data_IF_403877234869
#
_entry.id   IF_403877234869
#
_cell.length_a   1.000
_cell.length_b   1.000
_cell.length_c   1.000
_cell.angle_alpha   90.00
_cell.angle_beta   90.00
_cell.angle_gamma   90.00
#
_symmetry.space_group_name_H-M   'P 1'
#
loop_
_entity.id
_entity.type
_entity.pdbx_description
1 polymer ?
2 non-polymer ?
3 water ?
#
# COMPACT_ATOMS: atom_id res chain seq x y z
N UNK A 1 -6.84 -6.69 30.54
CA UNK A 1 -6.25 -5.63 29.73
C UNK A 1 -6.30 -5.88 28.20
N UNK A 2 -7.48 -5.69 27.58
CA UNK A 2 -7.64 -6.01 26.15
C UNK A 2 -6.77 -5.16 25.24
N UNK A 3 -6.26 -5.79 24.17
CA UNK A 3 -5.45 -5.09 23.19
C UNK A 3 -5.62 -5.72 21.81
N UNK A 4 -5.25 -4.94 20.78
CA UNK A 4 -5.14 -5.47 19.42
C UNK A 4 -4.05 -4.72 18.68
N UNK A 5 -3.81 -5.10 17.42
CA UNK A 5 -2.77 -4.50 16.59
C UNK A 5 -3.34 -3.91 15.32
N UNK A 6 -2.94 -2.69 14.99
CA UNK A 6 -3.25 -2.06 13.71
C UNK A 6 -2.09 -2.32 12.76
N UNK A 7 -2.35 -3.05 11.68
CA UNK A 7 -1.32 -3.46 10.73
C UNK A 7 -1.79 -3.20 9.31
N UNK A 8 -0.84 -3.17 8.40
CA UNK A 8 -1.09 -2.90 6.98
C UNK A 8 -0.15 -3.79 6.19
N UNK A 9 -0.66 -4.94 5.75
CA UNK A 9 0.17 -6.03 5.22
C UNK A 9 -0.11 -6.29 3.75
N UNK A 10 0.96 -6.55 3.01
CA UNK A 10 0.85 -7.12 1.68
C UNK A 10 1.89 -8.23 1.54
N UNK A 11 1.43 -9.40 1.11
CA UNK A 11 2.29 -10.55 0.84
C UNK A 11 3.20 -10.20 -0.34
N UNK A 12 4.48 -9.96 -0.05
CA UNK A 12 5.41 -9.51 -1.09
C UNK A 12 5.61 -10.55 -2.19
N UNK A 13 5.56 -11.85 -1.86
CA UNK A 13 5.57 -12.89 -2.90
C UNK A 13 4.40 -12.74 -3.86
N UNK A 14 3.19 -12.47 -3.33
CA UNK A 14 2.04 -12.23 -4.20
C UNK A 14 2.26 -10.99 -5.06
N UNK A 15 2.91 -9.97 -4.52
CA UNK A 15 3.20 -8.77 -5.30
C UNK A 15 4.14 -9.10 -6.45
N UNK A 16 5.24 -9.79 -6.16
CA UNK A 16 6.16 -10.21 -7.20
C UNK A 16 5.46 -11.01 -8.29
N UNK A 17 4.57 -11.93 -7.88
CA UNK A 17 3.75 -12.67 -8.83
C UNK A 17 2.91 -11.73 -9.70
N UNK A 18 2.31 -10.71 -9.09
CA UNK A 18 1.54 -9.74 -9.89
C UNK A 18 2.39 -9.05 -10.93
N UNK A 19 3.56 -8.54 -10.54
CA UNK A 19 4.50 -7.94 -11.48
C UNK A 19 4.89 -8.95 -12.56
N UNK A 20 5.31 -10.15 -12.16
CA UNK A 20 5.63 -11.21 -13.13
C UNK A 20 4.50 -11.43 -14.11
N UNK A 21 3.26 -11.39 -13.61
CA UNK A 21 2.13 -11.62 -14.50
C UNK A 21 1.79 -10.38 -15.31
N UNK A 22 1.99 -9.18 -14.75
CA UNK A 22 1.84 -7.97 -15.56
C UNK A 22 2.87 -7.93 -16.70
N UNK A 23 4.09 -8.39 -16.44
CA UNK A 23 5.11 -8.43 -17.49
C UNK A 23 4.71 -9.41 -18.60
N UNK A 24 4.23 -10.60 -18.24
CA UNK A 24 3.81 -11.56 -19.26
C UNK A 24 2.63 -11.02 -20.06
N UNK A 25 1.77 -10.22 -19.43
CA UNK A 25 0.63 -9.63 -20.14
C UNK A 25 1.07 -8.53 -21.11
N UNK A 26 2.07 -7.73 -20.73
CA UNK A 26 2.58 -6.69 -21.62
C UNK A 26 3.24 -7.29 -22.85
N UNK A 27 3.94 -8.41 -22.67
CA UNK A 27 4.58 -9.08 -23.80
C UNK A 27 3.58 -9.65 -24.79
N UNK A 28 2.36 -9.93 -24.36
CA UNK A 28 1.37 -10.44 -25.30
C UNK A 28 0.68 -9.34 -26.08
N UNK A 29 0.66 -8.11 -25.55
CA UNK A 29 -0.13 -7.01 -26.07
C UNK A 29 0.57 -6.39 -27.27
N UNK A 30 -0.07 -6.45 -28.44
CA UNK A 30 0.70 -5.94 -29.57
C UNK A 30 0.69 -4.43 -29.70
N UNK A 31 -0.06 -3.69 -28.89
CA UNK A 31 0.24 -2.27 -28.87
C UNK A 31 1.55 -1.97 -28.13
N UNK A 32 2.18 -2.98 -27.52
CA UNK A 32 3.44 -2.83 -26.83
C UNK A 32 4.58 -3.60 -27.46
N UNK A 33 4.31 -4.42 -28.47
CA UNK A 33 5.33 -5.12 -29.22
C UNK A 33 6.31 -4.12 -29.81
N UNK A 34 7.59 -4.30 -29.52
CA UNK A 34 8.60 -3.34 -29.94
C UNK A 34 8.47 -1.98 -29.29
N UNK A 35 7.84 -1.88 -28.12
CA UNK A 35 7.76 -0.64 -27.36
C UNK A 35 8.51 -0.85 -26.06
N UNK A 36 9.35 0.10 -25.68
CA UNK A 36 9.98 0.07 -24.37
C UNK A 36 8.90 0.13 -23.31
N UNK A 37 8.78 -0.94 -22.51
CA UNK A 37 7.71 -1.04 -21.53
C UNK A 37 8.20 -1.99 -20.44
N UNK A 38 8.46 -1.47 -19.24
CA UNK A 38 9.11 -2.29 -18.23
C UNK A 38 8.46 -2.06 -16.89
N UNK A 39 8.41 -3.12 -16.08
CA UNK A 39 7.79 -3.11 -14.76
C UNK A 39 8.71 -3.90 -13.85
N UNK A 40 9.39 -3.21 -12.93
CA UNK A 40 10.45 -3.83 -12.15
C UNK A 40 10.22 -3.58 -10.67
N UNK A 41 10.16 -4.65 -9.91
CA UNK A 41 9.95 -4.58 -8.48
C UNK A 41 11.31 -4.49 -7.81
N UNK A 42 11.50 -3.45 -7.00
CA UNK A 42 12.65 -3.31 -6.12
C UNK A 42 12.20 -3.81 -4.75
N UNK A 43 12.61 -5.02 -4.41
CA UNK A 43 12.19 -5.65 -3.16
C UNK A 43 12.91 -5.09 -1.93
N UNK A 44 13.97 -4.30 -2.12
CA UNK A 44 14.59 -3.60 -0.99
C UNK A 44 13.70 -2.44 -0.54
N UNK A 45 13.37 -1.53 -1.46
CA UNK A 45 12.66 -0.28 -1.17
C UNK A 45 11.14 -0.40 -1.29
N UNK A 46 10.62 -1.58 -1.61
CA UNK A 46 9.17 -1.81 -1.68
C UNK A 46 8.53 -0.96 -2.79
N UNK A 47 9.22 -0.84 -3.93
CA UNK A 47 8.82 0.06 -4.98
C UNK A 47 8.72 -0.69 -6.30
N UNK A 48 7.84 -0.21 -7.17
CA UNK A 48 7.70 -0.73 -8.53
C UNK A 48 7.89 0.44 -9.48
N UNK A 49 8.90 0.34 -10.32
CA UNK A 49 9.14 1.32 -11.37
C UNK A 49 8.46 0.84 -12.64
N UNK A 50 7.58 1.67 -13.21
CA UNK A 50 6.97 1.38 -14.49
C UNK A 50 7.39 2.49 -15.45
N UNK A 51 7.88 2.09 -16.63
CA UNK A 51 8.48 3.01 -17.59
C UNK A 51 8.00 2.69 -18.99
N UNK A 52 7.65 3.72 -19.74
CA UNK A 52 7.36 3.55 -21.17
C UNK A 52 7.76 4.82 -21.92
N UNK A 53 7.18 5.02 -23.10
CA UNK A 53 7.54 6.09 -24.01
C UNK A 53 6.50 7.22 -24.05
N UNK A 54 5.45 7.15 -23.25
CA UNK A 54 4.54 8.29 -23.14
C UNK A 54 3.84 8.21 -21.79
N UNK A 55 3.33 9.36 -21.33
CA UNK A 55 2.65 9.29 -20.04
C UNK A 55 1.38 8.46 -20.17
N UNK A 56 0.79 8.39 -21.37
CA UNK A 56 -0.39 7.57 -21.59
C UNK A 56 -0.07 6.08 -21.45
N UNK A 57 1.10 5.66 -21.94
CA UNK A 57 1.47 4.26 -21.86
C UNK A 57 1.87 3.87 -20.44
N UNK A 58 2.46 4.79 -19.69
CA UNK A 58 2.73 4.52 -18.28
C UNK A 58 1.44 4.18 -17.54
N UNK A 59 0.38 4.97 -17.74
CA UNK A 59 -0.87 4.70 -17.06
C UNK A 59 -1.47 3.37 -17.51
N UNK A 60 -1.36 3.05 -18.81
CA UNK A 60 -1.75 1.72 -19.29
C UNK A 60 -1.05 0.62 -18.51
N UNK A 61 0.27 0.75 -18.33
CA UNK A 61 1.00 -0.25 -17.55
C UNK A 61 0.53 -0.29 -16.11
N UNK A 62 0.25 0.88 -15.51
CA UNK A 62 -0.23 0.90 -14.13
C UNK A 62 -1.57 0.20 -13.99
N UNK A 63 -2.45 0.36 -14.99
CA UNK A 63 -3.76 -0.30 -14.96
C UNK A 63 -3.63 -1.81 -15.12
N UNK A 64 -2.71 -2.26 -15.97
CA UNK A 64 -2.44 -3.68 -16.10
C UNK A 64 -1.88 -4.24 -14.79
N UNK A 65 -0.87 -3.56 -14.23
CA UNK A 65 -0.30 -3.97 -12.94
C UNK A 65 -1.33 -3.98 -11.84
N UNK A 66 -2.25 -3.01 -11.83
CA UNK A 66 -3.26 -3.01 -10.77
C UNK A 66 -4.24 -4.17 -10.95
N UNK A 67 -4.62 -4.46 -12.20
CA UNK A 67 -5.50 -5.60 -12.40
C UNK A 67 -4.84 -6.89 -11.93
N UNK A 68 -3.59 -7.14 -12.34
CA UNK A 68 -2.88 -8.33 -11.89
C UNK A 68 -2.71 -8.36 -10.38
N UNK A 69 -2.54 -7.21 -9.74
CA UNK A 69 -2.32 -7.20 -8.31
C UNK A 69 -3.59 -7.58 -7.56
N UNK A 70 -4.73 -7.06 -8.04
CA UNK A 70 -6.01 -7.34 -7.39
C UNK A 70 -6.29 -8.84 -7.36
N UNK A 71 -5.98 -9.52 -8.47
CA UNK A 71 -6.24 -10.96 -8.53
C UNK A 71 -5.35 -11.72 -7.57
N UNK A 72 -4.19 -11.16 -7.24
CA UNK A 72 -3.29 -11.72 -6.24
C UNK A 72 -3.63 -11.30 -4.82
N UNK A 73 -4.73 -10.58 -4.63
CA UNK A 73 -5.15 -10.14 -3.31
C UNK A 73 -4.65 -8.79 -2.87
N UNK A 74 -3.99 -8.03 -3.75
CA UNK A 74 -3.43 -6.73 -3.39
C UNK A 74 -4.31 -5.65 -4.00
N UNK A 75 -4.84 -4.78 -3.15
CA UNK A 75 -5.81 -3.77 -3.54
C UNK A 75 -5.10 -2.50 -4.02
N UNK A 76 -5.74 -1.83 -4.99
CA UNK A 76 -5.16 -0.61 -5.57
C UNK A 76 -4.72 0.41 -4.55
N UNK A 77 -5.41 0.47 -3.40
CA UNK A 77 -5.05 1.44 -2.38
C UNK A 77 -3.69 1.15 -1.77
N UNK A 78 -3.15 -0.06 -1.98
CA UNK A 78 -1.84 -0.43 -1.46
C UNK A 78 -0.70 0.01 -2.38
N UNK A 79 -1.01 0.58 -3.54
CA UNK A 79 0.00 0.98 -4.51
C UNK A 79 -0.02 2.50 -4.58
N UNK A 80 0.85 3.13 -3.80
CA UNK A 80 0.97 4.59 -3.80
C UNK A 80 1.64 5.03 -5.09
N UNK A 81 0.92 5.78 -5.93
CA UNK A 81 1.49 6.36 -7.13
C UNK A 81 1.75 7.83 -6.89
N UNK A 82 3.00 8.30 -6.99
CA UNK A 82 3.30 9.72 -6.75
C UNK A 82 2.60 10.60 -7.78
N UNK A 83 2.48 11.90 -7.43
CA UNK A 83 1.79 12.82 -8.30
C UNK A 83 2.53 12.99 -9.63
N UNK A 84 3.82 13.26 -9.56
CA UNK A 84 4.62 13.55 -10.75
C UNK A 84 5.15 12.26 -11.37
N UNK A 85 4.86 12.08 -12.66
CA UNK A 85 5.61 11.18 -13.51
C UNK A 85 6.92 11.85 -13.88
N UNK A 86 7.91 11.06 -14.26
CA UNK A 86 9.21 11.60 -14.63
C UNK A 86 9.34 11.55 -16.16
N UNK A 87 9.66 12.70 -16.74
CA UNK A 87 10.00 12.79 -18.17
C UNK A 87 11.52 12.93 -18.25
N UNK A 88 12.19 11.85 -18.65
CA UNK A 88 13.64 11.79 -18.76
C UNK A 88 13.99 11.27 -20.15
N UNK A 89 14.56 12.13 -20.98
CA UNK A 89 14.84 11.74 -22.35
C UNK A 89 13.54 11.48 -23.08
N UNK A 90 13.52 10.42 -23.87
CA UNK A 90 12.30 9.98 -24.53
C UNK A 90 11.51 8.97 -23.70
N UNK A 91 11.80 8.84 -22.42
CA UNK A 91 11.10 7.91 -21.55
C UNK A 91 10.24 8.66 -20.53
N UNK A 92 9.20 7.96 -20.06
CA UNK A 92 8.34 8.42 -18.97
C UNK A 92 8.29 7.32 -17.93
N UNK A 93 8.40 7.67 -16.65
CA UNK A 93 8.35 6.64 -15.64
C UNK A 93 7.86 7.22 -14.34
N UNK A 94 7.47 6.31 -13.45
CA UNK A 94 7.07 6.64 -12.09
C UNK A 94 7.51 5.49 -11.20
N UNK A 95 7.93 5.81 -9.98
CA UNK A 95 8.21 4.84 -8.95
C UNK A 95 6.96 4.72 -8.05
N UNK A 96 6.25 3.61 -8.14
CA UNK A 96 5.08 3.34 -7.29
C UNK A 96 5.50 2.59 -6.03
N UNK A 97 5.09 3.08 -4.87
CA UNK A 97 5.50 2.53 -3.57
C UNK A 97 4.44 1.59 -3.03
N UNK A 98 4.81 0.32 -2.83
CA UNK A 98 3.95 -0.67 -2.18
C UNK A 98 3.82 -0.36 -0.70
N UNK A 99 2.58 -0.20 -0.22
CA UNK A 99 2.38 0.28 1.15
C UNK A 99 2.25 -0.90 2.12
N UNK A 100 3.41 -1.53 2.35
CA UNK A 100 3.52 -2.64 3.28
C UNK A 100 4.05 -2.11 4.62
N UNK A 101 3.35 -2.45 5.70
CA UNK A 101 3.69 -1.88 6.99
C UNK A 101 3.20 -0.46 7.09
N UNK A 102 3.24 0.12 8.28
CA UNK A 102 2.75 1.49 8.48
C UNK A 102 3.96 2.34 8.74
N UNK A 103 4.28 3.20 7.79
CA UNK A 103 5.48 4.03 7.89
C UNK A 103 5.40 4.94 9.11
N UNK A 104 6.57 5.34 9.60
CA UNK A 104 6.67 6.19 10.79
C UNK A 104 5.76 7.41 10.70
N UNK A 105 5.67 8.03 9.51
CA UNK A 105 4.87 9.24 9.39
C UNK A 105 3.40 8.94 9.61
N UNK A 106 2.92 7.79 9.13
CA UNK A 106 1.51 7.47 9.24
C UNK A 106 1.19 6.98 10.65
N UNK A 107 2.11 6.24 11.29
CA UNK A 107 1.90 5.83 12.69
C UNK A 107 1.63 7.04 13.57
N UNK A 108 2.38 8.13 13.36
CA UNK A 108 2.20 9.34 14.16
C UNK A 108 0.79 9.89 14.02
N UNK A 109 0.28 9.97 12.78
CA UNK A 109 -1.08 10.48 12.60
C UNK A 109 -2.11 9.59 13.27
N UNK A 110 -1.94 8.27 13.16
CA UNK A 110 -2.86 7.33 13.81
C UNK A 110 -2.84 7.54 15.32
N UNK A 111 -1.63 7.62 15.91
CA UNK A 111 -1.52 7.88 17.34
C UNK A 111 -2.12 9.24 17.70
N UNK A 112 -1.85 10.26 16.88
CA UNK A 112 -2.42 11.58 17.17
C UNK A 112 -3.93 11.55 17.06
N UNK A 113 -4.45 10.91 16.01
CA UNK A 113 -5.89 10.86 15.80
C UNK A 113 -6.60 10.11 16.92
N UNK A 114 -5.94 9.08 17.47
CA UNK A 114 -6.51 8.34 18.59
C UNK A 114 -6.50 9.19 19.86
N UNK A 115 -5.44 9.99 20.03
CA UNK A 115 -5.39 10.93 21.15
C UNK A 115 -6.56 11.90 21.09
N UNK A 116 -6.77 12.53 19.94
CA UNK A 116 -7.82 13.54 19.81
C UNK A 116 -9.22 12.96 19.91
N UNK A 117 -9.38 11.64 19.93
CA UNK A 117 -10.69 11.07 20.11
C UNK A 117 -11.13 11.04 21.57
N UNK A 118 -10.23 11.30 22.53
CA UNK A 118 -10.53 11.29 23.96
C UNK A 118 -10.91 9.91 24.49
N UNK A 119 -10.77 8.86 23.68
CA UNK A 119 -11.06 7.52 24.18
C UNK A 119 -9.98 7.10 25.18
N UNK A 120 -10.40 6.36 26.20
CA UNK A 120 -9.45 5.89 27.22
C UNK A 120 -8.74 4.66 26.68
N UNK A 121 -7.81 4.92 25.75
CA UNK A 121 -6.95 3.91 25.17
C UNK A 121 -5.54 4.46 25.08
N UNK A 122 -4.58 3.55 25.06
CA UNK A 122 -3.18 3.87 24.82
C UNK A 122 -2.79 3.24 23.50
N UNK A 123 -1.95 3.92 22.72
CA UNK A 123 -1.55 3.47 21.40
C UNK A 123 -0.04 3.56 21.27
N UNK A 124 0.63 2.41 21.15
CA UNK A 124 2.10 2.34 21.18
C UNK A 124 2.63 1.83 19.85
N UNK A 125 3.40 2.66 19.16
CA UNK A 125 4.15 2.24 17.99
C UNK A 125 5.04 1.05 18.34
N UNK A 126 4.86 -0.07 17.64
CA UNK A 126 5.70 -1.24 17.84
C UNK A 126 6.07 -1.78 16.47
N UNK A 127 7.37 -1.88 16.21
CA UNK A 127 7.89 -2.17 14.89
C UNK A 127 7.13 -1.46 13.79
N UNK A 128 6.58 -2.26 12.88
CA UNK A 128 5.90 -1.75 11.71
C UNK A 128 4.40 -1.56 11.94
N UNK A 129 3.93 -1.60 13.19
CA UNK A 129 2.49 -1.49 13.45
C UNK A 129 2.25 -0.70 14.73
N UNK A 130 0.99 -0.67 15.15
CA UNK A 130 0.53 0.08 16.31
C UNK A 130 -0.26 -0.86 17.20
N UNK A 131 0.19 -1.05 18.43
CA UNK A 131 -0.62 -1.74 19.43
C UNK A 131 -1.50 -0.71 20.13
N UNK A 132 -2.76 -1.10 20.35
CA UNK A 132 -3.74 -0.29 21.06
C UNK A 132 -4.24 -1.10 22.25
N UNK A 133 -4.16 -0.51 23.45
CA UNK A 133 -4.70 -1.18 24.63
C UNK A 133 -5.66 -0.26 25.36
N UNK A 134 -6.58 -0.86 26.09
CA UNK A 134 -7.49 -0.09 26.92
C UNK A 134 -8.28 -1.04 27.78
N UNK A 135 -9.09 -0.48 28.66
CA UNK A 135 -9.89 -1.33 29.53
C UNK A 135 -11.24 -1.69 28.94
N UNK A 136 -11.74 -0.91 28.00
CA UNK A 136 -13.04 -1.14 27.40
C UNK A 136 -12.86 -1.75 26.01
N UNK A 137 -13.40 -2.96 25.82
CA UNK A 137 -13.42 -3.56 24.50
C UNK A 137 -14.22 -2.72 23.51
N UNK A 138 -15.21 -1.95 23.98
CA UNK A 138 -16.02 -1.14 23.07
C UNK A 138 -15.30 0.12 22.64
N UNK A 139 -14.54 0.74 23.54
CA UNK A 139 -13.66 1.83 23.10
C UNK A 139 -12.64 1.30 22.09
N UNK A 140 -12.20 0.06 22.27
CA UNK A 140 -11.25 -0.48 21.32
C UNK A 140 -11.91 -0.69 19.96
N UNK A 141 -13.23 -0.94 19.94
CA UNK A 141 -13.95 -1.02 18.66
C UNK A 141 -14.13 0.36 18.04
N UNK A 142 -14.30 1.40 18.87
CA UNK A 142 -14.42 2.75 18.34
C UNK A 142 -13.13 3.20 17.65
N UNK A 143 -11.97 2.79 18.16
CA UNK A 143 -10.77 3.22 17.43
C UNK A 143 -10.65 2.43 16.12
N UNK A 144 -11.15 1.18 16.07
CA UNK A 144 -11.13 0.48 14.79
C UNK A 144 -11.95 1.25 13.74
N UNK A 145 -13.18 1.63 14.07
CA UNK A 145 -13.99 2.42 13.14
C UNK A 145 -13.36 3.78 12.82
N UNK A 146 -12.78 4.43 13.83
CA UNK A 146 -12.02 5.66 13.63
C UNK A 146 -10.87 5.48 12.63
N UNK A 147 -10.12 4.38 12.72
CA UNK A 147 -9.03 4.14 11.78
C UNK A 147 -9.56 3.72 10.41
N UNK A 148 -10.48 2.74 10.38
CA UNK A 148 -11.22 2.39 9.16
C UNK A 148 -11.68 3.60 8.36
N UNK A 149 -12.45 4.47 9.00
CA UNK A 149 -13.07 5.61 8.37
C UNK A 149 -12.19 6.81 8.25
N UNK A 150 -10.89 6.66 8.48
CA UNK A 150 -9.95 7.72 8.24
C UNK A 150 -9.48 7.72 6.80
N UNK A 151 -9.03 8.88 6.35
CA UNK A 151 -8.50 9.03 4.99
C UNK A 151 -7.00 8.79 4.94
N UNK A 152 -6.47 7.93 5.81
CA UNK A 152 -5.04 7.86 6.10
C UNK A 152 -4.19 7.43 4.90
N UNK A 153 -4.80 7.04 3.78
CA UNK A 153 -4.06 6.81 2.56
C UNK A 153 -3.59 5.39 2.32
N UNK A 154 -4.30 4.39 2.87
CA UNK A 154 -3.76 3.05 3.01
C UNK A 154 -4.79 2.12 3.63
N UNK A 155 -4.87 0.87 3.19
CA UNK A 155 -5.75 -0.10 3.87
C UNK A 155 -5.12 -0.58 5.17
N UNK A 156 -5.98 -0.85 6.14
CA UNK A 156 -5.55 -1.39 7.42
C UNK A 156 -6.34 -2.64 7.74
N UNK A 157 -5.68 -3.61 8.35
CA UNK A 157 -6.39 -4.65 9.07
C UNK A 157 -5.96 -4.66 10.52
N UNK A 158 -6.75 -5.36 11.31
CA UNK A 158 -6.55 -5.48 12.75
C UNK A 158 -6.37 -6.93 13.11
N UNK A 159 -5.32 -7.21 13.87
CA UNK A 159 -4.82 -8.54 14.14
C UNK A 159 -4.49 -8.63 15.63
N UNK A 160 -4.22 -9.85 16.09
CA UNK A 160 -3.63 -10.08 17.43
C UNK A 160 -4.52 -9.56 18.57
N UNK A 161 -5.81 -9.90 18.48
CA UNK A 161 -6.75 -9.54 19.54
C UNK A 161 -6.47 -10.36 20.78
N UNK A 162 -6.19 -9.67 21.88
CA UNK A 162 -5.83 -10.33 23.13
C UNK A 162 -6.62 -9.76 24.29
N UNK A 163 -6.83 -10.63 25.29
CA UNK A 163 -7.34 -10.29 26.60
C UNK A 163 -6.30 -10.58 27.69
X LIG B 1 -16.60 -3.48 27.56
X LIG B 1 -16.24 -4.86 27.07
X LIG B 1 -16.50 -2.54 26.39
X LIG B 1 -18.19 -3.31 28.08
X LIG B 1 -18.63 -2.07 28.68
X LIG B 1 -19.65 -2.36 29.79
X LIG B 1 -20.90 -3.15 29.10
X LIG B 1 -19.20 -3.13 30.70
X LIG B 1 -18.76 -2.31 31.94
X LIG B 1 -20.46 -3.91 31.16
X LIG B 1 -21.22 -3.04 31.88
X LIG B 1 -21.20 -4.16 29.87
X LIG B 1 -20.75 -5.42 29.19
X LIG B 1 -19.96 -5.69 28.14
X LIG B 1 -19.98 -7.03 28.03
X LIG B 1 -20.76 -7.54 28.98
X LIG B 1 -21.17 -8.98 29.33
X LIG B 1 -20.74 -9.88 28.69
X LIG B 1 -22.03 -9.22 30.45
X LIG B 1 -22.53 -8.12 31.22
X LIG B 1 -23.40 -8.36 32.34
X LIG B 1 -22.14 -6.75 30.90
X LIG B 1 -21.25 -6.51 29.73
X LIG B 1 -18.04 -3.27 33.17
X LIG B 1 -16.64 -3.79 32.37
X LIG B 1 -15.84 -2.66 31.81
X LIG B 1 -14.79 -3.24 30.83
X LIG B 1 -13.76 -4.26 31.60
X LIG B 1 -15.32 -3.90 29.89
X LIG B 1 -15.44 -2.94 28.68
X LIG B 1 -14.29 -5.06 29.56
X LIG B 1 -13.42 -4.68 28.57
X LIG B 1 -13.60 -5.34 30.88
X LIG B 1 -14.30 -6.48 31.58
X LIG B 1 -15.16 -6.40 32.61
X LIG B 1 -15.56 -7.67 32.90
X LIG B 1 -14.97 -8.49 32.05
X LIG B 1 -15.06 -10.03 31.92
X LIG B 1 -15.76 -10.62 32.66
X LIG B 1 -14.30 -10.72 30.94
X LIG B 1 -13.47 -9.94 30.05
X LIG B 1 -12.69 -10.59 29.04
X LIG B 1 -13.38 -8.48 30.18
X LIG B 1 -14.17 -7.77 31.22
X LIG C 1 9.04 -9.87 -32.98
X LIG C 1 7.68 -9.28 -32.83
X LIG C 1 9.15 -10.91 -31.92
X LIG C 1 9.25 -10.68 -34.41
X LIG C 1 10.38 -11.54 -34.58
X LIG C 1 10.68 -11.69 -36.10
X LIG C 1 9.43 -12.43 -36.83
X LIG C 1 10.78 -10.57 -36.64
X LIG C 1 12.25 -10.08 -36.59
X LIG C 1 10.36 -10.89 -38.11
X LIG C 1 11.37 -11.54 -38.75
X LIG C 1 9.19 -11.81 -37.92
X LIG C 1 7.89 -11.06 -37.80
X LIG C 1 7.11 -10.72 -36.78
X LIG C 1 6.06 -10.07 -37.33
X LIG C 1 6.23 -10.02 -38.65
X LIG C 1 5.37 -9.42 -39.77
X LIG C 1 4.37 -8.87 -39.55
X LIG C 1 5.81 -9.52 -41.11
X LIG C 1 7.04 -10.19 -41.42
X LIG C 1 7.47 -10.29 -42.78
X LIG C 1 7.85 -10.76 -40.36
X LIG C 1 7.40 -10.65 -38.95
X LIG C 1 12.44 -8.50 -37.22
X LIG C 1 12.01 -8.21 -38.61
X LIG C 1 13.90 -8.23 -37.17
X LIG C 1 11.73 -7.61 -36.02
X LIG C 1 12.36 -7.91 -34.75
X LIG C 1 11.54 -7.25 -33.64
X LIG C 1 11.43 -5.64 -33.92
X LIG C 1 10.38 -7.70 -33.65
X LIG C 1 10.30 -8.83 -32.61
X LIG C 1 9.47 -6.52 -33.22
X LIG C 1 9.35 -6.49 -31.87
X LIG C 1 10.20 -5.30 -33.73
X LIG C 1 9.63 -4.86 -35.02
X LIG C 1 10.11 -4.91 -36.26
X LIG C 1 9.18 -4.36 -37.07
X LIG C 1 8.16 -3.98 -36.33
X LIG C 1 6.84 -3.30 -36.71
X LIG C 1 6.61 -3.03 -37.83
X LIG C 1 5.90 -2.99 -35.69
X LIG C 1 6.20 -3.32 -34.32
X LIG C 1 5.22 -3.00 -33.31
X LIG C 1 7.45 -3.97 -33.96
X LIG C 1 8.42 -4.29 -35.03
#
# INVERSE_FOLDING_TARGET
MPSFDIVSEVDLQEARNGVDNAVREVESRFDFRGVEATIELNDANKTIKVLSESDFQVNQLLDILRAKLLKRGIEGASLDVPDEFVHSGKTWYVEAKLKQGIESAVQKKIVKLIKDSKLKVQAQIQGEEIRVTGKSRDDLQSVMALVRGGDLGQPFQFKNFRD
C2E P1 O2P O1P O5' C5' C4' O4' C3' O3' C2' O2' C1' N9 C8 N7 C5 C6 O6 N1 C2 N2 N3 C4 P11 O5A C5A C4A O4A C3A O3A C2A O2A C1A N91 C81 N71 C51 C61 O61 N11 C21 N21 N31 C41
C2E P1 O2P O1P O5' C5' C4' O4' C3' O3' C2' O2' C1' N9 C8 N7 C5 C6 O6 N1 C2 N2 N3 C4 P11 O21 O11 O5A C5A C4A O4A C3A O3A C2A O2A C1A N91 C81 N71 C51 C61 O61 N11 C21 N21 N31 C41
#
